data_IF_582991181496
#
_entry.id   IF_582991181496
#
_cell.length_a   1.000
_cell.length_b   1.000
_cell.length_c   1.000
_cell.angle_alpha   90.00
_cell.angle_beta   90.00
_cell.angle_gamma   90.00
#
_symmetry.space_group_name_H-M   'P 1'
#
loop_
_entity.id
_entity.type
_entity.pdbx_description
1 polymer ?
#
# COMPACT_ATOMS: atom_id res chain seq x y z
N UNK A 1 13.34 17.89 -16.47
CA UNK A 1 12.29 16.61 -16.59
C UNK A 1 11.52 16.86 -14.92
N UNK A 2 10.70 16.86 -14.62
CA UNK A 2 10.11 16.79 -13.29
C UNK A 2 9.74 15.12 -13.09
N UNK A 3 10.99 14.62 -11.89
CA UNK A 3 11.26 12.85 -12.06
C UNK A 3 9.96 13.23 -11.14
N UNK A 4 8.17 12.85 -11.26
CA UNK A 4 7.18 12.36 -10.51
C UNK A 4 7.83 10.92 -10.14
N UNK A 5 8.05 10.75 -8.63
CA UNK A 5 8.87 9.81 -7.79
C UNK A 5 8.40 8.60 -7.30
N UNK A 6 7.34 8.51 -8.44
CA UNK A 6 6.19 7.58 -8.43
C UNK A 6 6.45 6.12 -8.60
N UNK A 7 6.74 5.34 -8.27
CA UNK A 7 6.97 3.64 -8.47
C UNK A 7 5.94 3.53 -9.50
N UNK A 8 5.82 3.17 -10.55
CA UNK A 8 4.76 2.67 -11.98
C UNK A 8 4.39 1.42 -12.15
N UNK A 9 5.31 0.52 -11.48
CA UNK A 9 5.14 -0.94 -11.78
C UNK A 9 5.96 -2.03 -10.57
N UNK A 10 5.28 -3.03 -10.13
CA UNK A 10 5.81 -3.53 -8.85
C UNK A 10 7.66 -3.85 -8.86
N UNK A 11 7.82 -4.61 -10.55
CA UNK A 11 9.49 -4.31 -10.74
C UNK A 11 10.02 -2.88 -10.29
N UNK A 12 10.15 -1.88 -10.70
CA UNK A 12 10.67 -0.95 -10.22
C UNK A 12 10.83 -0.59 -9.14
N UNK A 13 9.98 -1.03 -7.62
CA UNK A 13 9.92 -1.17 -6.76
C UNK A 13 11.10 -2.19 -6.40
N UNK A 14 11.12 -3.81 -6.78
CA UNK A 14 11.51 -4.72 -6.42
C UNK A 14 13.42 -4.69 -7.07
N UNK A 15 13.27 -3.94 -7.96
CA UNK A 15 14.31 -3.54 -8.69
C UNK A 15 15.29 -2.42 -7.41
N UNK A 16 14.16 -1.20 -7.38
CA UNK A 16 14.81 -0.44 -6.41
C UNK A 16 15.47 -1.18 -4.78
N UNK A 17 14.37 -1.81 -4.23
CA UNK A 17 14.70 -2.40 -2.53
C UNK A 17 15.81 -3.46 -3.10
N UNK A 18 16.43 -4.12 -4.19
CA UNK A 18 17.03 -4.80 -4.31
C UNK A 18 18.73 -4.09 -4.76
N UNK A 19 18.63 -2.81 -4.74
CA UNK A 19 20.01 -1.79 -4.78
C UNK A 19 20.67 -2.91 -3.57
N UNK A 20 22.12 -2.27 -3.70
CA UNK A 20 22.68 -2.51 -2.40
C UNK A 20 22.55 -0.91 -1.98
N UNK A 21 22.43 -0.13 -2.50
CA UNK A 21 22.64 1.12 -1.66
C UNK A 21 21.50 1.39 -0.46
N UNK A 22 19.96 0.55 -0.37
CA UNK A 22 19.39 0.31 0.33
C UNK A 22 19.21 -0.50 0.94
N UNK A 23 20.18 -1.72 0.96
CA UNK A 23 19.81 -2.76 1.40
C UNK A 23 20.07 -3.18 3.09
N UNK A 24 19.17 -2.96 3.99
CA UNK A 24 19.58 -3.26 5.31
C UNK A 24 18.36 -4.71 5.76
N UNK A 25 18.69 -4.82 7.30
CA UNK A 25 17.61 -6.04 7.59
C UNK A 25 16.36 -5.52 7.76
N UNK A 26 15.79 -4.75 7.84
CA UNK A 26 14.33 -4.12 7.12
C UNK A 26 13.81 -4.13 6.07
N UNK A 27 14.73 -3.83 5.28
CA UNK A 27 14.15 -4.51 3.20
C UNK A 27 14.49 -5.74 3.41
N UNK A 28 15.21 -6.38 3.82
CA UNK A 28 15.26 -7.46 3.41
C UNK A 28 14.28 -8.53 4.36
N UNK A 29 13.44 -8.07 5.38
CA UNK A 29 12.22 -8.53 5.89
C UNK A 29 11.25 -8.39 5.18
N UNK A 30 11.22 -6.84 4.24
CA UNK A 30 10.46 -6.43 3.68
C UNK A 30 9.74 -7.47 2.51
N UNK A 31 10.82 -7.68 1.78
CA UNK A 31 11.57 -8.56 0.81
C UNK A 31 10.97 -9.85 1.09
N UNK A 32 11.35 -10.45 1.96
CA UNK A 32 10.91 -12.05 2.31
C UNK A 32 9.33 -11.69 2.44
N UNK A 33 8.89 -10.94 3.57
CA UNK A 33 7.54 -10.96 3.76
C UNK A 33 6.54 -10.89 2.40
N UNK A 34 7.32 -9.98 1.38
CA UNK A 34 6.73 -10.08 0.35
C UNK A 34 6.82 -11.35 -0.06
N UNK A 35 7.85 -12.18 -0.92
CA UNK A 35 8.07 -13.13 -1.56
C UNK A 35 6.76 -14.74 -0.49
N UNK A 36 6.64 -14.57 0.56
CA UNK A 36 5.63 -15.31 1.31
C UNK A 36 4.44 -15.10 0.72
N UNK A 37 4.11 -13.75 0.67
CA UNK A 37 2.93 -13.38 0.71
C UNK A 37 2.58 -13.91 -1.31
N UNK A 38 3.05 -13.68 -2.28
CA UNK A 38 3.52 -14.12 -3.48
C UNK A 38 3.24 -15.18 -3.73
N UNK A 39 3.87 -16.27 -2.61
CA UNK A 39 4.13 -17.66 -2.98
C UNK A 39 2.26 -18.22 -2.53
N UNK A 40 1.79 -17.46 -1.55
CA UNK A 40 0.40 -17.97 -1.17
C UNK A 40 -0.64 -17.55 -2.38
N UNK A 41 -0.15 -16.85 -3.54
CA UNK A 41 -1.21 -16.47 -4.47
C UNK A 41 -1.10 -17.72 -5.36
N UNK A 42 -2.11 -17.71 -5.56
CA UNK A 42 -2.98 -18.53 -6.61
C UNK A 42 -3.48 -17.60 -7.87
N UNK A 43 -3.14 -17.96 -9.27
CA UNK A 43 -3.62 -17.42 -9.77
C UNK A 43 -4.89 -17.13 -10.34
N UNK A 44 -5.38 -16.70 -11.90
CA UNK A 44 -7.01 -16.03 -12.12
C UNK A 44 -8.10 -16.08 -11.14
N UNK A 45 -7.93 -15.80 -10.12
CA UNK A 45 -9.49 -15.32 -9.17
C UNK A 45 -9.50 -13.64 -9.55
N UNK A 46 -10.83 -13.99 -10.81
CA UNK A 46 -11.67 -12.99 -10.56
C UNK A 46 -12.74 -12.52 -9.25
N UNK A 47 -12.16 -11.38 -8.63
CA UNK A 47 -13.13 -10.83 -7.16
C UNK A 47 -14.42 -10.87 -7.82
N UNK A 48 -15.64 -11.39 -7.49
CA UNK A 48 -16.81 -11.76 -7.25
C UNK A 48 -17.38 -10.85 -6.30
N UNK A 49 -17.12 -10.04 -5.51
CA UNK A 49 -17.70 -9.24 -4.37
C UNK A 49 -17.14 -7.77 -4.25
N UNK A 50 -17.87 -6.69 -3.89
CA UNK A 50 -17.88 -5.67 -3.80
C UNK A 50 -16.14 -5.03 -3.40
N UNK A 51 -15.53 -4.48 -3.79
CA UNK A 51 -14.03 -3.49 -3.27
C UNK A 51 -14.73 -2.51 -3.16
N UNK A 52 -14.55 -1.61 -2.04
CA UNK A 52 -14.89 0.06 -1.52
C UNK A 52 -13.82 0.50 -1.18
N UNK A 53 -13.19 1.34 -1.83
CA UNK A 53 -12.08 2.32 -1.13
C UNK A 53 -12.52 3.62 -0.76
N UNK A 54 -12.49 4.28 0.66
CA UNK A 54 -12.28 5.19 1.08
C UNK A 54 -11.32 6.56 0.91
N UNK A 55 -11.17 7.33 -0.23
CA UNK A 55 -10.32 8.43 -0.25
C UNK A 55 -9.93 9.72 0.36
N UNK A 56 -9.24 10.28 0.57
CA UNK A 56 -9.25 11.83 0.97
C UNK A 56 -8.46 12.06 2.24
N UNK A 57 -8.12 13.54 2.32
CA UNK A 57 -7.42 14.25 3.68
C UNK A 57 -7.51 13.70 4.91
N UNK A 58 -6.45 13.62 5.98
CA UNK A 58 -6.33 13.36 7.39
C UNK A 58 -7.37 14.08 7.59
N UNK A 59 -8.38 13.66 8.97
CA UNK A 59 -9.49 14.28 9.47
C UNK A 59 -10.68 14.62 9.06
N UNK A 60 -11.00 13.54 7.10
CA UNK A 60 -12.19 14.31 6.57
C UNK A 60 -13.27 13.36 6.87
N UNK A 61 -13.20 12.09 7.80
CA UNK A 61 -14.07 11.40 8.55
C UNK A 61 -14.30 9.60 7.91
N UNK A 62 -13.50 9.76 6.95
CA UNK A 62 -12.62 8.24 6.29
C UNK A 62 -13.32 7.30 7.19
N UNK A 63 -12.01 7.10 8.45
CA UNK A 63 -12.29 5.95 9.14
C UNK A 63 -13.39 5.37 9.68
N UNK A 64 -14.33 6.99 10.14
CA UNK A 64 -15.83 6.61 10.80
C UNK A 64 -16.62 5.59 8.98
N UNK A 65 -16.47 6.45 8.48
CA UNK A 65 -17.09 5.56 7.06
C UNK A 65 -17.04 4.66 6.61
N UNK A 66 -15.77 3.41 6.81
CA UNK A 66 -15.04 2.74 6.76
C UNK A 66 -15.84 2.32 7.80
N UNK A 67 -16.07 2.04 9.28
CA UNK A 67 -16.47 1.47 10.03
C UNK A 67 -17.67 1.40 10.16
N UNK A 68 -18.68 2.02 9.46
CA UNK A 68 -20.22 2.53 8.83
C UNK A 68 -20.53 1.34 7.95
N UNK A 69 -19.46 1.36 6.97
CA UNK A 69 -19.84 0.53 5.63
C UNK A 69 -19.49 -0.68 6.06
N UNK A 70 -18.59 -1.05 6.67
CA UNK A 70 -17.77 -2.48 6.99
C UNK A 70 -19.60 -2.79 8.15
N UNK A 71 -20.23 -2.25 9.07
CA UNK A 71 -21.50 -2.73 9.44
C UNK A 71 -22.18 -3.20 8.89
N UNK A 72 -22.44 -2.16 7.71
CA UNK A 72 -23.87 -1.92 6.70
C UNK A 72 -23.73 -3.10 5.85
N UNK A 73 -22.65 -3.53 5.84
CA UNK A 73 -22.42 -4.15 3.99
C UNK A 73 -21.40 -5.34 4.45
N UNK A 74 -21.69 -5.42 5.84
CA UNK A 74 -20.88 -7.04 5.99
C UNK A 74 -19.39 -7.04 5.38
N UNK A 75 -18.74 -5.77 5.55
CA UNK A 75 -17.33 -5.79 4.61
C UNK A 75 -16.11 -5.94 5.64
N UNK A 76 -15.24 -7.00 5.14
CA UNK A 76 -14.00 -7.27 5.97
C UNK A 76 -13.47 -5.63 5.18
N UNK A 77 -12.74 -5.05 6.96
CA UNK A 77 -11.48 -4.00 6.86
C UNK A 77 -10.45 -4.68 6.47
N UNK A 78 -9.91 -4.04 5.45
CA UNK A 78 -7.96 -4.29 5.59
C UNK A 78 -7.85 -2.70 5.07
N UNK A 79 -6.30 -2.58 5.66
CA UNK A 79 -5.64 -1.15 5.88
C UNK A 79 -4.43 -1.24 5.54
N UNK A 80 -3.72 -0.32 4.97
CA UNK A 80 -2.58 0.09 4.53
C UNK A 80 -1.31 0.60 5.58
N UNK A 81 -0.77 0.35 5.52
CA UNK A 81 -0.38 -0.64 5.49
C UNK A 81 -0.24 -2.04 6.02
N UNK A 82 -0.57 -3.31 5.50
CA UNK A 82 -1.07 -4.34 6.10
C UNK A 82 -0.11 -5.24 6.96
N UNK A 83 -1.27 -5.13 8.25
CA UNK A 83 -0.35 -5.56 9.48
C UNK A 83 0.93 -6.63 9.63
N UNK A 84 1.11 -7.55 8.49
CA UNK A 84 2.53 -8.30 8.37
C UNK A 84 3.66 -7.50 7.88
N UNK A 85 3.39 -6.01 7.88
CA UNK A 85 4.45 -5.43 7.59
C UNK A 85 4.88 -4.21 8.28
N UNK A 86 3.75 -3.89 9.30
CA UNK A 86 3.62 -2.74 9.88
C UNK A 86 4.19 -2.80 10.83
N UNK A 87 4.89 -3.33 11.65
CA UNK A 87 6.26 -3.56 12.78
C UNK A 87 7.28 -2.57 11.84
N UNK A 88 7.33 -2.45 10.70
CA UNK A 88 8.31 -1.67 10.01
C UNK A 88 7.98 -0.63 9.37
N UNK A 89 7.16 0.00 9.89
CA UNK A 89 6.59 1.17 9.42
C UNK A 89 7.14 2.31 10.00
N UNK A 90 7.73 2.00 11.28
CA UNK A 90 8.72 3.23 12.16
C UNK A 90 9.86 3.25 11.53
N UNK A 91 10.44 2.59 11.03
CA UNK A 91 11.71 2.51 10.14
C UNK A 91 11.37 3.08 8.95
N UNK A 92 10.46 2.80 7.92
CA UNK A 92 10.80 3.49 7.46
C UNK A 92 10.16 5.06 7.45
N UNK A 93 9.69 5.63 7.54
CA UNK A 93 8.80 6.65 8.30
C UNK A 93 9.70 7.63 8.21
N UNK A 94 11.26 6.80 8.87
CA UNK A 94 12.26 7.84 9.36
C UNK A 94 13.39 7.96 8.23
N UNK A 95 12.84 7.07 6.89
CA UNK A 95 13.80 6.62 5.96
C UNK A 95 13.92 8.14 5.05
N UNK A 96 14.55 8.15 3.81
CA UNK A 96 14.34 9.13 2.65
C UNK A 96 13.16 8.69 2.04
N UNK A 97 12.38 10.06 1.17
CA UNK A 97 11.34 9.80 0.90
C UNK A 97 11.25 8.54 -0.54
N UNK A 98 12.43 8.33 -0.81
CA UNK A 98 12.28 6.98 -1.88
C UNK A 98 11.98 5.87 -1.54
N UNK A 99 12.33 5.64 -0.50
CA UNK A 99 12.68 4.21 0.44
C UNK A 99 11.40 4.14 0.73
N UNK A 100 10.96 5.53 1.65
CA UNK A 100 9.46 5.64 2.42
C UNK A 100 8.70 4.61 1.40
N UNK A 101 8.48 5.70 0.41
CA UNK A 101 7.40 5.23 -1.11
C UNK A 101 7.66 3.66 -1.54
N UNK A 102 8.96 3.28 -1.34
CA UNK A 102 8.86 1.81 -2.13
C UNK A 102 7.96 1.29 -1.31
N UNK A 103 8.55 1.44 0.27
CA UNK A 103 7.71 0.76 1.38
C UNK A 103 6.14 0.59 1.73
N UNK A 104 5.42 1.58 1.31
CA UNK A 104 3.97 1.88 1.25
C UNK A 104 3.54 1.33 -0.53
N UNK A 105 4.34 1.40 -1.54
CA UNK A 105 3.94 1.01 -2.73
C UNK A 105 4.01 -0.32 -2.57
N UNK A 106 4.69 -1.27 -2.02
CA UNK A 106 4.97 -2.97 -1.63
C UNK A 106 3.97 -3.22 -1.12
N UNK A 107 3.80 -2.30 0.21
CA UNK A 107 2.84 -2.74 1.09
C UNK A 107 1.15 -2.71 0.29
N UNK A 108 1.07 -1.90 -0.40
CA UNK A 108 -0.32 -1.84 -1.49
C UNK A 108 -0.38 -2.99 -2.32
N UNK A 109 0.45 -3.68 -2.84
CA UNK A 109 0.94 -4.93 -3.31
C UNK A 109 0.00 -5.82 -2.59
N UNK A 110 1.05 -5.66 -1.35
CA UNK A 110 0.89 -7.15 -0.82
C UNK A 110 -0.65 -6.77 0.23
N UNK A 111 -0.88 -6.10 0.74
CA UNK A 111 -2.58 -6.10 0.55
C UNK A 111 -3.46 -6.19 -0.42
N UNK A 112 -3.03 -6.05 -1.77
CA UNK A 112 -3.86 -6.50 -2.82
C UNK A 112 -3.88 -7.92 -3.01
N UNK A 113 -2.97 -8.63 -2.57
CA UNK A 113 -2.79 -9.88 -2.70
C UNK A 113 -3.82 -10.43 -1.48
N UNK A 114 -3.95 -10.14 -0.64
CA UNK A 114 -5.10 -10.47 0.58
C UNK A 114 -6.51 -10.09 0.17
N UNK A 115 -6.75 -9.03 0.06
CA UNK A 115 -7.74 -8.53 -1.03
C UNK A 115 -8.62 -9.56 -1.54
N UNK A 116 -7.54 -9.95 -2.85
CA UNK A 116 -8.01 -10.48 -4.12
C UNK A 116 -8.53 -12.23 -3.09
N UNK A 117 -7.99 -12.53 -2.15
CA UNK A 117 -8.35 -14.06 -1.90
C UNK A 117 -9.83 -13.49 -1.04
N UNK A 118 -9.69 -12.82 0.21
CA UNK A 118 -11.04 -11.87 0.89
C UNK A 118 -12.20 -11.76 -0.43
N UNK A 119 -11.95 -11.73 -1.62
CA UNK A 119 -13.42 -11.03 -2.34
C UNK A 119 -13.88 -12.18 -3.15
N UNK A 120 -13.63 -13.18 -3.11
CA UNK A 120 -13.73 -14.84 -2.81
C UNK A 120 -15.14 -14.70 -1.89
N UNK A 121 -14.80 -14.24 -0.96
CA UNK A 121 -16.42 -15.05 -0.59
C UNK A 121 -16.79 -13.45 -0.22
N UNK A 122 -16.61 -12.51 0.68
CA UNK A 122 -16.98 -11.19 0.99
C UNK A 122 -16.68 -9.48 0.25
N UNK A 123 -17.47 -8.82 0.53
CA UNK A 123 -16.73 -7.64 -0.11
C UNK A 123 -15.96 -7.08 1.09
N UNK A 124 -15.05 -5.77 0.58
CA UNK A 124 -13.96 -5.60 1.29
C UNK A 124 -13.85 -3.77 1.02
N UNK A 125 -13.90 -3.28 2.80
CA UNK A 125 -13.67 -1.77 2.68
C UNK A 125 -11.92 -1.18 3.07
N UNK A 126 -11.75 -0.50 2.41
CA UNK A 126 -10.28 0.21 2.84
C UNK A 126 -10.55 1.81 3.44
N UNK A 127 -9.29 1.87 4.08
CA UNK A 127 -9.60 3.51 4.22
C UNK A 127 -8.00 3.87 3.56
N UNK A 128 -7.97 4.72 2.67
CA UNK A 128 -6.76 4.65 1.79
C UNK A 128 -6.37 3.54 1.18
N UNK A 129 -5.89 3.46 -0.46
CA UNK A 129 -5.24 2.50 -0.74
C UNK A 129 -4.01 3.00 -2.13
N UNK A 130 -4.02 3.13 -3.50
CA UNK A 130 -3.07 3.59 -3.98
C UNK A 130 -2.83 4.86 -4.58
N UNK A 131 -3.54 5.73 -4.39
CA UNK A 131 -4.45 7.11 -5.09
C UNK A 131 -3.27 8.02 -3.93
N UNK A 132 -3.49 7.42 -2.80
CA UNK A 132 -3.36 8.03 -0.88
C UNK A 132 -1.67 7.93 -1.65
N UNK A 133 -1.39 6.70 -2.01
CA UNK A 133 0.79 6.70 -2.01
C UNK A 133 0.60 7.33 -3.47
N UNK A 134 -0.03 7.62 -4.51
CA UNK A 134 0.53 8.72 -5.52
C UNK A 134 0.17 10.14 -5.42
N UNK A 135 -0.98 10.28 -4.36
CA UNK A 135 -0.71 11.69 -3.80
C UNK A 135 0.38 12.05 -2.89
N UNK A 136 0.50 11.36 -1.94
CA UNK A 136 1.70 12.01 -1.28
C UNK A 136 2.93 11.89 -2.11
N UNK A 137 3.33 11.01 -3.31
CA UNK A 137 4.29 11.25 -3.62
C UNK A 137 4.56 12.30 -5.26
N UNK A 138 3.30 12.83 -5.40
CA UNK A 138 3.02 14.05 -6.24
C UNK A 138 3.45 15.14 -5.77
N UNK A 139 2.64 15.07 -4.34
CA UNK A 139 2.71 16.42 -3.63
C UNK A 139 4.53 16.57 -3.07
N UNK A 140 5.39 15.58 -2.43
CA UNK A 140 6.78 15.55 -2.25
C UNK A 140 7.55 15.70 -3.01
N UNK A 141 6.86 15.65 -4.41
CA UNK A 141 7.59 15.48 -6.14
C UNK A 141 7.53 17.14 -5.98
N UNK A 142 6.50 18.13 -5.53
CA UNK A 142 6.24 19.71 -5.67
C UNK A 142 6.69 20.45 -4.77
N UNK A 143 8.00 20.28 -4.39
CA UNK A 143 8.64 21.52 -3.58
C UNK A 143 8.91 22.73 -4.78
N UNK A 144 8.71 22.43 -5.43
CA UNK A 144 9.19 23.33 -6.74
C UNK A 144 8.15 24.11 -6.95
N UNK A 145 7.03 24.63 -6.16
CA UNK A 145 6.10 25.53 -5.99
C UNK A 145 6.44 26.72 -5.19
N UNK A 146 6.51 27.89 -5.66
CA UNK A 146 6.85 29.02 -4.69
C UNK A 146 5.91 29.27 -3.90
N UNK A 147 6.06 29.69 -2.98
CA UNK A 147 5.26 30.23 -2.15
C UNK A 147 4.30 31.72 -2.46
#
# INVERSE_FOLDING_TARGET
>A
MVAYNVYKSLEQILDYLREPSVQCDEVKELLSIYDKSKTRWTSDVHPVKLFLVFEGLDGSGKSTMTKLASKKLSCVQVVTPPDCIKHLRNYFDECEPKLRRAYYSLGNYIAAMEIRTILQTRPVVMDRFWHSTAAYAIAESSDDIPS
#
